data_IF_115074591809
#
_entry.id   IF_115074591809
#
_cell.length_a   1.000
_cell.length_b   1.000
_cell.length_c   1.000
_cell.angle_alpha   90.00
_cell.angle_beta   90.00
_cell.angle_gamma   90.00
#
_symmetry.space_group_name_H-M   'P 1'
#
loop_
_entity.id
_entity.type
_entity.pdbx_description
1 polymer ?
#
# COMPACT_ATOMS: atom_id res chain seq x y z
N UNK A 1 0.93 -22.62 -17.72
CA UNK A 1 -0.38 -22.04 -17.33
C UNK A 1 0.08 -20.77 -18.59
N UNK A 2 -1.08 -20.37 -19.12
CA UNK A 2 -1.05 -19.14 -20.17
C UNK A 2 -1.21 -18.05 -18.99
N UNK A 3 -0.06 -17.04 -19.41
CA UNK A 3 -0.42 -15.80 -18.94
C UNK A 3 -1.53 -15.07 -19.41
N UNK A 4 -2.01 -14.50 -18.79
CA UNK A 4 -3.25 -13.24 -18.47
C UNK A 4 -2.49 -11.87 -19.53
N UNK A 5 -3.56 -11.69 -20.62
CA UNK A 5 -3.05 -10.63 -21.07
C UNK A 5 -3.81 -9.44 -20.74
N UNK A 6 -3.14 -8.31 -20.21
CA UNK A 6 -3.72 -7.04 -19.43
C UNK A 6 -3.54 -5.65 -20.52
N UNK A 7 -4.15 -5.14 -20.91
CA UNK A 7 -3.78 -4.25 -21.84
C UNK A 7 -3.59 -2.67 -21.09
N UNK A 8 -2.61 -1.96 -21.79
CA UNK A 8 -1.86 -0.56 -21.27
C UNK A 8 -2.31 0.44 -22.00
N UNK A 9 -2.90 1.36 -21.36
CA UNK A 9 -3.19 2.77 -21.81
C UNK A 9 -3.05 4.13 -21.18
N UNK A 10 -2.46 4.86 -21.39
CA UNK A 10 -2.21 5.73 -21.21
C UNK A 10 -1.53 5.79 -19.85
N UNK A 11 -0.81 4.91 -19.56
CA UNK A 11 0.18 4.91 -18.22
C UNK A 11 -1.15 4.58 -17.50
N UNK A 12 -2.01 3.74 -17.57
CA UNK A 12 -3.12 2.93 -16.69
C UNK A 12 -3.10 1.35 -17.69
N UNK A 13 -3.42 0.57 -16.63
CA UNK A 13 -4.08 -1.17 -16.98
C UNK A 13 -5.05 -1.33 -16.94
N UNK A 14 -5.62 -1.63 -18.22
CA UNK A 14 -6.99 -1.88 -18.32
C UNK A 14 -7.30 -2.80 -19.32
N UNK A 15 -8.89 -3.13 -19.37
CA UNK A 15 -8.95 -4.31 -20.42
C UNK A 15 -9.45 -5.91 -19.19
N UNK A 16 -9.95 -6.35 -19.79
CA UNK A 16 -10.74 -7.81 -19.14
C UNK A 16 -10.00 -8.38 -17.78
N UNK A 17 -8.31 -8.11 -17.45
CA UNK A 17 -7.82 -8.95 -16.64
C UNK A 17 -6.86 -7.66 -15.76
N UNK A 18 -7.35 -6.44 -15.84
CA UNK A 18 -6.55 -5.23 -15.35
C UNK A 18 -6.80 -5.19 -13.74
N UNK A 19 -8.37 -5.50 -13.23
CA UNK A 19 -8.44 -5.34 -11.99
C UNK A 19 -8.02 -6.77 -11.05
N UNK A 20 -7.54 -7.71 -11.66
CA UNK A 20 -6.97 -8.73 -11.31
C UNK A 20 -5.33 -8.46 -10.76
N UNK A 21 -4.77 -8.05 -12.20
CA UNK A 21 -3.59 -7.60 -12.04
C UNK A 21 -3.18 -6.18 -10.62
N UNK A 22 -3.79 -5.27 -10.67
CA UNK A 22 -4.38 -4.35 -9.92
C UNK A 22 -4.35 -5.41 -8.20
N UNK A 23 -5.26 -6.57 -8.48
CA UNK A 23 -4.97 -6.55 -6.97
C UNK A 23 -4.34 -7.71 -6.52
N UNK A 24 -3.17 -8.43 -7.58
CA UNK A 24 -2.13 -8.80 -7.56
C UNK A 24 -0.84 -7.83 -7.10
N UNK A 25 -0.87 -6.81 -8.09
CA UNK A 25 0.20 -5.74 -7.21
C UNK A 25 -0.16 -5.26 -5.86
N UNK A 26 -1.04 -5.19 -5.72
CA UNK A 26 -1.52 -5.04 -4.35
C UNK A 26 -1.28 -5.61 -3.28
N UNK A 27 -1.19 -7.11 -3.59
CA UNK A 27 -1.02 -7.71 -2.50
C UNK A 27 0.61 -8.22 -2.23
N UNK A 28 0.88 -8.17 -3.54
CA UNK A 28 2.50 -7.84 -3.21
C UNK A 28 2.98 -7.08 -2.39
N UNK A 29 2.28 -5.95 -2.78
CA UNK A 29 3.19 -4.23 -1.84
C UNK A 29 2.76 -4.83 -0.55
N UNK A 30 2.01 -5.76 -0.15
CA UNK A 30 1.87 -6.05 1.50
C UNK A 30 2.85 -7.34 1.84
N UNK A 31 3.22 -7.41 0.96
CA UNK A 31 4.60 -8.65 1.21
C UNK A 31 5.86 -8.17 2.40
N UNK A 32 6.07 -7.77 3.37
CA UNK A 32 7.57 -7.14 4.00
C UNK A 32 8.66 -7.33 3.50
N UNK A 33 8.76 -8.55 2.28
CA UNK A 33 10.19 -8.42 1.39
C UNK A 33 10.28 -7.97 0.16
N UNK A 34 8.73 -8.14 -0.07
CA UNK A 34 8.78 -6.86 -1.45
C UNK A 34 8.74 -5.47 -1.08
N UNK A 35 7.69 -4.76 0.14
CA UNK A 35 7.86 -3.66 0.36
C UNK A 35 7.77 -3.27 2.02
N UNK A 36 8.71 -3.25 2.13
CA UNK A 36 9.33 -2.16 3.56
C UNK A 36 8.26 -1.54 4.45
N UNK A 37 7.79 -2.07 5.19
CA UNK A 37 7.00 -0.89 5.94
C UNK A 37 7.39 0.14 6.90
N UNK A 38 8.80 0.09 6.77
CA UNK A 38 9.54 1.50 7.55
C UNK A 38 9.40 1.95 7.04
N UNK A 39 9.51 2.47 5.47
CA UNK A 39 9.36 3.31 4.58
C UNK A 39 8.07 4.17 4.93
N UNK A 40 8.26 5.70 4.91
CA UNK A 40 7.52 6.51 5.07
C UNK A 40 6.59 6.91 3.96
N UNK A 41 7.24 7.09 2.77
CA UNK A 41 6.76 7.13 1.43
C UNK A 41 7.55 6.87 0.65
N UNK A 42 6.55 6.45 -0.67
CA UNK A 42 6.77 5.70 -1.69
C UNK A 42 7.76 5.84 -2.48
N UNK A 43 8.08 7.40 -2.92
CA UNK A 43 9.11 7.76 -3.25
C UNK A 43 10.36 7.57 -2.91
N UNK A 44 10.84 6.94 -1.32
CA UNK A 44 11.78 6.65 -0.86
C UNK A 44 11.97 4.91 -0.95
N UNK A 45 11.17 4.42 -1.64
CA UNK A 45 11.23 2.93 -1.41
C UNK A 45 12.71 2.54 -2.44
N UNK A 46 13.66 1.51 -2.35
CA UNK A 46 14.23 0.98 -2.60
C UNK A 46 13.99 0.49 -4.24
N UNK A 47 14.57 1.30 -4.84
CA UNK A 47 14.50 0.44 -6.92
C UNK A 47 14.89 -0.65 -6.99
N UNK A 48 15.52 -1.68 -5.87
CA UNK A 48 15.20 -3.33 -5.81
C UNK A 48 13.98 -3.63 -6.00
N UNK A 49 13.44 -3.08 -4.68
CA UNK A 49 12.07 -3.59 -4.58
C UNK A 49 10.65 -3.06 -5.34
N UNK A 50 11.20 -2.20 -6.01
CA UNK A 50 10.20 -1.43 -6.86
C UNK A 50 10.44 -3.13 -8.26
N UNK A 51 11.57 -2.97 -8.65
CA UNK A 51 11.85 -4.05 -10.02
C UNK A 51 11.65 -5.58 -9.02
N UNK A 52 11.50 -5.94 -8.27
CA UNK A 52 10.93 -7.11 -8.10
C UNK A 52 9.81 -7.00 -8.34
N UNK A 53 8.75 -6.42 -7.93
CA UNK A 53 7.69 -6.47 -8.04
C UNK A 53 6.76 -6.13 -9.66
N UNK A 54 7.63 -5.11 -10.16
CA UNK A 54 7.58 -4.94 -11.46
C UNK A 54 8.11 -6.48 -12.25
N UNK A 55 9.03 -7.34 -11.98
CA UNK A 55 9.28 -8.53 -12.05
C UNK A 55 8.08 -9.73 -12.34
N UNK A 56 7.47 -9.49 -10.96
CA UNK A 56 6.34 -10.59 -11.03
C UNK A 56 5.57 -10.44 -11.56
N UNK A 57 5.10 -8.53 -11.61
CA UNK A 57 3.51 -8.75 -12.70
C UNK A 57 3.91 -9.28 -14.04
N UNK A 58 5.28 -9.02 -14.44
CA UNK A 58 5.38 -9.50 -15.86
C UNK A 58 5.94 -11.23 -15.89
N UNK A 59 6.26 -11.83 -14.56
CA UNK A 59 6.33 -13.04 -14.66
C UNK A 59 4.69 -13.72 -14.66
N UNK A 60 3.94 -13.01 -14.42
CA UNK A 60 2.24 -13.49 -14.12
C UNK A 60 1.55 -13.15 -15.55
N UNK A 61 1.89 -11.84 -15.91
CA UNK A 61 0.79 -11.07 -16.84
C UNK A 61 1.97 -11.20 -17.95
N UNK A 62 1.00 -10.80 -19.53
CA UNK A 62 1.64 -9.70 -20.39
C UNK A 62 1.05 -8.96 -20.65
N UNK A 63 1.88 -7.68 -20.51
CA UNK A 63 1.62 -6.10 -20.76
C UNK A 63 1.34 -5.93 -22.09
N UNK A 64 0.45 -5.51 -22.89
CA UNK A 64 0.52 -4.78 -23.97
C UNK A 64 -0.25 -3.63 -24.31
N UNK A 65 0.97 -2.12 -24.88
CA UNK A 65 2.47 -2.61 -24.94
C UNK A 65 2.76 -2.63 -23.86
N UNK A 66 4.23 -3.59 -23.52
CA UNK A 66 5.03 -3.87 -22.53
C UNK A 66 6.47 -2.87 -22.54
N UNK A 67 5.87 -1.35 -22.72
CA UNK A 67 6.69 -0.18 -22.40
C UNK A 67 7.00 0.75 -21.45
N UNK A 68 7.49 1.87 -21.01
CA UNK A 68 7.63 3.20 -20.22
C UNK A 68 6.20 2.88 -19.63
N UNK A 69 5.31 3.12 -20.40
CA UNK A 69 3.74 3.44 -19.93
C UNK A 69 3.26 2.30 -19.50
N UNK A 70 3.46 0.83 -19.04
CA UNK A 70 3.38 -0.17 -18.62
C UNK A 70 4.51 0.02 -17.16
N UNK A 71 5.50 0.03 -17.47
CA UNK A 71 6.53 0.61 -16.42
C UNK A 71 5.91 1.57 -15.41
N UNK A 72 5.26 2.55 -16.13
CA UNK A 72 4.27 3.97 -15.07
C UNK A 72 3.36 3.34 -14.52
N UNK A 73 2.13 2.81 -15.27
CA UNK A 73 1.45 1.95 -14.56
C UNK A 73 1.34 1.08 -13.59
N UNK A 74 2.74 -0.22 -13.55
CA UNK A 74 2.91 -0.80 -12.38
C UNK A 74 3.18 0.00 -11.45
N UNK A 75 4.36 0.97 -11.73
CA UNK A 75 4.38 1.67 -10.19
C UNK A 75 3.34 2.67 -9.82
N UNK A 76 3.01 3.49 -10.31
CA UNK A 76 1.54 4.14 -10.25
C UNK A 76 0.46 3.40 -9.45
N UNK A 77 0.42 1.84 -9.95
CA UNK A 77 -0.37 0.99 -9.24
C UNK A 77 -0.05 0.50 -7.70
N UNK A 78 1.43 0.41 -7.91
CA UNK A 78 2.53 0.37 -6.48
C UNK A 78 2.05 1.60 -5.23
N UNK A 79 2.01 2.29 -6.46
CA UNK A 79 2.48 3.63 -4.88
C UNK A 79 0.67 3.81 -4.64
N UNK A 80 -0.40 3.71 -5.09
CA UNK A 80 -1.65 4.12 -4.85
C UNK A 80 -2.08 2.36 -3.76
N UNK A 81 -1.54 1.52 -4.18
CA UNK A 81 -1.27 0.27 -3.17
C UNK A 81 -0.86 0.42 -1.82
N UNK A 82 0.80 0.89 -2.07
CA UNK A 82 1.15 1.51 -0.76
C UNK A 82 0.29 2.25 0.26
N UNK A 83 -0.09 3.55 -0.76
CA UNK A 83 -0.63 4.24 0.23
C UNK A 83 -1.73 4.38 0.72
N UNK A 84 -2.62 3.35 0.61
CA UNK A 84 -3.96 2.81 0.67
C UNK A 84 -3.53 1.88 1.68
N UNK A 85 -2.68 1.10 1.89
CA UNK A 85 -2.76 0.12 2.50
C UNK A 85 -2.07 0.71 4.35
N UNK A 86 -0.92 1.91 3.94
CA UNK A 86 -0.49 2.61 5.34
C UNK A 86 -2.10 3.37 5.69
N UNK A 87 -2.83 4.32 4.92
CA UNK A 87 -3.74 4.70 5.44
C UNK A 87 -4.98 3.79 6.08
N UNK A 88 -4.90 2.95 5.60
CA UNK A 88 -5.97 1.57 6.54
C UNK A 88 -5.44 1.05 7.51
N UNK A 89 -3.92 0.77 7.63
CA UNK A 89 -3.33 0.22 9.21
C UNK A 89 -3.18 1.81 10.06
N UNK A 90 -3.18 2.66 9.69
CA UNK A 90 -3.17 3.90 10.44
C UNK A 90 -4.83 4.15 10.90
N UNK A 91 -5.54 3.85 9.92
CA UNK A 91 -7.13 4.43 10.50
C UNK A 91 -7.56 3.24 11.81
N UNK A 92 -7.33 1.86 11.26
CA UNK A 92 -6.83 0.83 12.06
C UNK A 92 -6.29 1.16 13.30
N UNK A 93 -5.23 1.59 13.14
CA UNK A 93 -4.69 2.16 15.06
C UNK A 93 -5.19 3.54 15.42
N UNK A 94 -5.71 3.95 14.75
CA UNK A 94 -6.27 5.60 15.60
C UNK A 94 -7.29 4.99 16.11
N UNK A 95 -8.36 3.50 15.74
CA UNK A 95 -9.54 2.86 16.47
C UNK A 95 -9.42 2.81 17.85
N UNK A 96 -8.06 2.44 18.50
CA UNK A 96 -8.02 2.12 19.71
C UNK A 96 -7.64 3.52 20.76
N UNK A 97 -7.92 3.52 21.92
CA UNK A 97 -7.89 4.61 22.76
C UNK A 97 -6.59 5.27 23.44
N UNK A 98 -5.43 3.87 23.11
CA UNK A 98 -4.17 3.65 23.63
C UNK A 98 -3.09 3.27 22.56
N UNK A 99 -2.06 3.07 22.52
CA UNK A 99 -0.97 2.89 22.22
C UNK A 99 -0.83 0.78 22.14
N UNK A 100 -0.83 0.75 23.74
CA UNK A 100 -1.11 -0.45 24.16
C UNK A 100 -2.02 -1.47 23.95
N UNK A 101 -3.26 -0.51 23.86
CA UNK A 101 -4.33 -1.47 23.24
C UNK A 101 -3.99 -2.25 21.83
N UNK A 102 -3.93 -0.67 20.79
CA UNK A 102 -3.27 -1.17 19.11
C UNK A 102 -2.46 -2.47 19.28
N UNK A 103 -1.59 -2.31 20.20
CA UNK A 103 -0.47 -3.26 20.26
C UNK A 103 -1.06 -4.52 20.37
N UNK A 104 -2.26 -4.85 21.36
CA UNK A 104 -3.08 -5.83 21.12
C UNK A 104 -3.69 -6.77 20.28
N UNK A 105 -3.91 -5.90 19.57
CA UNK A 105 -5.38 -5.93 18.56
C UNK A 105 -4.70 -5.63 17.04
N UNK A 106 -3.70 -6.71 16.40
CA UNK A 106 -3.15 -6.30 15.42
C UNK A 106 -4.32 -5.97 13.66
N UNK A 107 -3.89 -5.80 13.51
CA UNK A 107 -4.74 -5.33 12.12
C UNK A 107 -4.94 -6.50 11.40
N UNK A 108 -6.77 -7.26 11.01
CA UNK A 108 -6.21 -8.47 9.78
C UNK A 108 -5.98 -8.70 8.72
N UNK A 109 -5.64 -6.94 8.45
CA UNK A 109 -4.66 -7.31 6.62
C UNK A 109 -3.06 -7.08 6.99
N UNK A 110 -2.43 -7.19 8.06
CA UNK A 110 -1.47 -7.76 8.81
C UNK A 110 -1.80 -9.17 8.37
N UNK A 111 -0.09 -9.56 7.60
CA UNK A 111 0.06 -10.96 7.55
C UNK A 111 1.38 -11.39 8.65
N UNK A 112 2.24 -10.58 9.36
CA UNK A 112 2.94 -10.42 10.25
C UNK A 112 3.07 -9.69 11.68
N UNK A 113 2.53 -10.39 12.67
CA UNK A 113 2.24 -9.69 14.30
C UNK A 113 3.59 -9.01 14.14
N UNK A 114 4.71 -9.00 13.95
CA UNK A 114 5.67 -8.48 14.61
C UNK A 114 5.91 -6.96 13.20
N UNK A 115 5.76 -7.15 12.12
CA UNK A 115 5.39 -5.48 11.02
C UNK A 115 4.34 -4.69 11.64
N UNK A 116 3.24 -5.42 12.56
CA UNK A 116 1.86 -4.57 13.35
C UNK A 116 2.78 -3.65 14.71
N UNK A 117 3.86 -4.52 15.41
CA UNK A 117 4.29 -3.86 16.25
C UNK A 117 5.02 -2.45 15.94
N UNK A 118 5.72 -2.53 14.59
CA UNK A 118 6.65 -1.91 14.19
C UNK A 118 5.60 -0.42 13.39
N UNK A 119 4.66 -0.86 12.79
CA UNK A 119 3.56 0.09 11.65
C UNK A 119 2.92 1.17 13.45
N UNK A 120 2.72 0.17 14.69
CA UNK A 120 2.15 0.72 15.92
C UNK A 120 3.69 1.57 16.30
N UNK A 121 4.40 1.23 16.46
CA UNK A 121 5.36 2.29 16.92
C UNK A 121 5.49 3.66 15.84
N UNK A 122 5.87 3.52 14.51
CA UNK A 122 5.85 4.19 13.46
C UNK A 122 4.34 5.04 13.67
N UNK A 123 3.54 4.73 13.96
CA UNK A 123 1.99 5.82 13.69
C UNK A 123 1.76 6.21 15.09
N UNK A 124 2.77 6.12 16.42
CA UNK A 124 2.33 6.68 17.45
C UNK A 124 3.57 8.04 17.99
N UNK A 125 5.06 8.00 16.53
CA UNK A 125 5.71 8.94 16.95
C UNK A 125 5.70 9.78 15.81
N UNK A 126 4.78 9.48 14.85
CA UNK A 126 4.74 10.52 13.75
C UNK A 126 3.68 11.35 13.89
N UNK A 127 4.47 12.11 14.07
CA UNK A 127 3.44 13.63 14.63
C UNK A 127 2.16 13.84 13.45
N UNK A 128 2.27 13.64 12.16
CA UNK A 128 1.39 14.27 11.71
C UNK A 128 0.05 13.23 11.66
N UNK A 129 0.37 11.97 12.69
CA UNK A 129 -0.97 11.33 12.86
C UNK A 129 -1.77 11.24 13.92
N UNK A 130 -0.82 12.39 15.04
CA UNK A 130 -1.60 13.11 16.14
C UNK A 130 -2.12 14.05 16.12
N UNK A 131 -1.99 14.74 14.60
CA UNK A 131 -3.00 16.15 14.19
C UNK A 131 -4.73 15.73 14.31
N UNK A 132 -4.82 14.34 13.81
CA UNK A 132 -6.33 14.19 13.93
C UNK A 132 -6.78 13.72 15.19
N UNK A 133 -6.15 13.47 16.23
CA UNK A 133 -6.75 13.20 17.91
C UNK A 133 -7.34 14.14 18.24
N UNK A 134 -6.95 15.61 17.62
CA UNK A 134 -7.50 16.87 18.35
C UNK A 134 -8.86 17.68 17.32
N UNK A 135 -8.62 16.95 16.23
CA UNK A 135 -9.78 17.71 15.56
C UNK A 135 -10.87 17.35 15.57
N UNK A 136 -11.08 16.48 16.12
CA UNK A 136 -12.46 15.44 16.04
C UNK A 136 -13.24 16.13 17.26
N UNK A 137 -12.96 16.89 18.24
CA UNK A 137 -13.70 17.88 19.12
C UNK A 137 -14.00 18.93 18.93
N UNK A 138 -13.34 19.87 17.56
CA UNK A 138 -13.97 20.82 17.82
C UNK A 138 -15.04 21.13 16.42
N UNK A 139 -15.37 20.68 15.45
CA UNK A 139 -16.21 21.12 14.58
C UNK A 139 -17.80 20.54 14.73
N UNK A 140 -18.02 20.21 16.17
CA UNK A 140 -19.31 20.75 16.40
C UNK A 140 -19.67 22.13 17.51
N UNK A 141 -19.50 23.03 16.40
CA UNK A 141 -20.32 24.76 16.82
C UNK A 141 -19.72 25.55 16.25
N UNK A 142 -19.77 25.54 14.41
CA UNK A 142 -20.45 26.60 13.48
C UNK A 142 -21.33 26.98 12.60
N UNK A 143 -22.63 27.11 12.97
CA UNK A 143 -22.98 28.17 11.77
C UNK A 143 -22.63 29.12 11.79
#
# INVERSE_FOLDING_TARGET
MDKLKVEVFEKSLVGTFSLECILAIGMWVRHSDNFPLKVHLFRNMPEEKITRVSKLVRDYYILVPDDENAEEAIRTQMRLAYVRYRSELAAHYRSFDSHEEALRHPSPRIRNVDDWAIMCDFFNTDLKFKVYKFVGLTLCNAF
#
